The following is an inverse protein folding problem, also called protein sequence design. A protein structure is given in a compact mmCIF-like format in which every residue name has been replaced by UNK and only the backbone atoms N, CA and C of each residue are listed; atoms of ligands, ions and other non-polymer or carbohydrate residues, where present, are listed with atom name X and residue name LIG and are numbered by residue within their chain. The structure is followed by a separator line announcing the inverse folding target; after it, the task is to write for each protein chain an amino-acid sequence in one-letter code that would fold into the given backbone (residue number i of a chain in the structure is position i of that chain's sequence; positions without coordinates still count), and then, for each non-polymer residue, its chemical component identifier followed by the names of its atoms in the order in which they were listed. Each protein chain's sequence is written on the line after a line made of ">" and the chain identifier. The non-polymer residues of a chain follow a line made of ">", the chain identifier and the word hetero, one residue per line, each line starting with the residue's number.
data_IF_543864572220
#
_entry.id   IF_543864572220
#
_cell.length_a   1.000
_cell.length_b   1.000
_cell.length_c   1.000
_cell.angle_alpha   90.00
_cell.angle_beta   90.00
_cell.angle_gamma   90.00
#
_symmetry.space_group_name_H-M   'P 1'
#
loop_
_entity.id
_entity.type
_entity.pdbx_description
1 polymer ?
#
# COMPACT_ATOMS: atom_id res chain seq x y z
N UNK A 1 -45.32 -33.75 16.48
CA UNK A 1 -44.91 -33.08 17.18
C UNK A 1 -43.62 -32.60 17.20
N UNK A 2 -43.68 -31.00 16.89
CA UNK A 2 -42.53 -30.26 16.76
C UNK A 2 -41.44 -30.67 16.56
N UNK A 3 -41.29 -29.69 15.01
CA UNK A 3 -40.00 -28.91 13.91
C UNK A 3 -40.15 -27.87 14.87
N UNK A 4 -38.67 -28.49 16.06
CA UNK A 4 -37.98 -27.01 16.40
C UNK A 4 -36.36 -26.55 15.97
N UNK A 5 -36.33 -26.13 15.35
CA UNK A 5 -34.94 -25.65 14.95
C UNK A 5 -35.20 -24.43 14.22
N UNK A 6 -34.89 -23.47 14.56
CA UNK A 6 -35.25 -22.38 13.84
C UNK A 6 -34.17 -21.27 13.69
N UNK A 7 -32.95 -21.63 13.09
CA UNK A 7 -32.30 -20.83 12.48
C UNK A 7 -32.48 -19.79 11.82
N UNK A 8 -32.65 -18.62 12.19
CA UNK A 8 -32.94 -17.50 11.58
C UNK A 8 -32.02 -16.85 10.53
N UNK A 9 -32.07 -16.95 8.94
CA UNK A 9 -31.82 -16.39 8.27
C UNK A 9 -31.56 -15.06 8.09
N UNK A 10 -30.52 -14.22 8.88
CA UNK A 10 -30.64 -13.35 9.08
C UNK A 10 -29.13 -12.34 9.74
N UNK A 11 -28.43 -11.33 9.02
CA UNK A 11 -27.77 -10.14 9.30
C UNK A 11 -26.27 -10.35 9.58
N UNK A 12 -25.60 -11.08 8.77
CA UNK A 12 -24.05 -11.40 9.28
C UNK A 12 -23.24 -10.22 8.19
N UNK A 13 -23.82 -10.15 6.74
CA UNK A 13 -23.25 -8.92 6.06
C UNK A 13 -24.52 -7.62 5.81
N UNK A 14 -24.38 -6.69 7.53
CA UNK A 14 -24.51 -5.60 7.06
C UNK A 14 -23.15 -4.55 6.63
N UNK A 15 -23.49 -4.09 5.21
CA UNK A 15 -22.68 -3.52 4.20
C UNK A 15 -21.67 -2.31 5.83
N UNK A 16 -20.96 -2.88 6.30
CA UNK A 16 -19.26 -1.90 6.65
C UNK A 16 -19.31 -0.64 5.65
N UNK A 17 -20.12 0.33 5.86
CA UNK A 17 -19.86 1.63 5.08
C UNK A 17 -18.82 1.82 6.22
N UNK A 18 -17.47 1.97 5.81
CA UNK A 18 -16.26 2.36 6.45
C UNK A 18 -16.32 4.03 6.55
N UNK A 19 -16.76 3.98 7.61
CA UNK A 19 -16.82 5.17 8.31
C UNK A 19 -15.57 5.52 9.06
N UNK A 20 -14.22 5.42 8.18
CA UNK A 20 -13.04 5.85 8.68
C UNK A 20 -13.45 7.48 9.03
N UNK A 21 -13.46 7.58 10.30
CA UNK A 21 -13.20 8.51 10.70
C UNK A 21 -11.57 9.22 10.61
N UNK A 22 -11.33 10.07 9.22
CA UNK A 22 -10.30 10.70 9.29
C UNK A 22 -9.60 11.46 9.81
N UNK A 23 -8.54 10.83 10.93
CA UNK A 23 -7.90 11.80 11.81
C UNK A 23 -6.23 12.26 10.85
N UNK A 24 -6.44 13.34 10.09
CA UNK A 24 -5.31 13.94 9.59
C UNK A 24 -6.53 14.51 7.94
N UNK A 25 -6.06 15.79 8.09
CA UNK A 25 -6.79 16.40 7.03
C UNK A 25 -5.74 16.02 5.43
N UNK A 26 -6.37 14.97 4.57
CA UNK A 26 -6.13 14.80 3.02
C UNK A 26 -5.90 16.54 2.34
N UNK A 27 -6.54 17.29 2.65
CA UNK A 27 -6.57 18.73 2.03
C UNK A 27 -5.62 19.27 2.23
N UNK A 28 -3.96 18.61 2.86
CA UNK A 28 -2.98 19.36 2.80
C UNK A 28 -1.64 18.54 1.51
N UNK A 29 -2.35 17.31 1.30
CA UNK A 29 -1.25 16.38 0.24
C UNK A 29 -1.45 17.00 -1.26
N UNK A 30 -0.61 17.09 -1.88
CA UNK A 30 -0.95 17.21 -3.34
C UNK A 30 -1.61 16.00 -3.84
N UNK A 31 -2.65 16.40 -4.87
CA UNK A 31 -2.62 15.52 -5.99
C UNK A 31 -1.59 14.54 -6.56
N UNK A 32 -1.89 13.20 -7.11
CA UNK A 32 -0.59 12.69 -7.78
C UNK A 32 -0.07 13.44 -9.18
N UNK A 33 0.54 12.97 -9.34
CA UNK A 33 1.14 13.71 -10.90
C UNK A 33 0.35 12.64 -11.83
N UNK A 34 -0.34 13.51 -12.79
CA UNK A 34 -0.78 12.73 -13.85
C UNK A 34 0.52 11.75 -14.88
N UNK A 35 1.94 12.12 -14.61
CA UNK A 35 2.70 10.84 -14.73
C UNK A 35 2.72 10.10 -13.96
N UNK A 36 2.88 10.24 -12.98
CA UNK A 36 3.21 9.35 -11.73
C UNK A 36 1.68 7.95 -12.19
N UNK A 37 0.42 8.66 -12.16
CA UNK A 37 -0.79 7.50 -12.34
C UNK A 37 -0.70 6.73 -14.17
N UNK A 38 -0.06 7.61 -14.92
CA UNK A 38 0.42 6.70 -16.14
C UNK A 38 1.10 6.13 -16.02
N UNK A 39 2.56 6.25 -15.44
CA UNK A 39 3.76 4.97 -14.78
C UNK A 39 3.27 4.04 -14.40
N UNK A 40 2.20 4.09 -13.59
CA UNK A 40 1.53 2.77 -12.65
C UNK A 40 0.67 2.40 -13.39
N UNK A 41 -0.36 2.53 -14.00
CA UNK A 41 -0.99 1.93 -15.13
C UNK A 41 -0.07 1.25 -16.53
N UNK A 42 1.00 1.67 -16.94
CA UNK A 42 1.72 1.23 -17.83
C UNK A 42 2.31 0.13 -17.52
N UNK A 43 3.30 0.31 -16.18
CA UNK A 43 4.04 -0.78 -15.37
C UNK A 43 2.51 -2.01 -15.63
N UNK A 44 1.61 -2.31 -15.28
CA UNK A 44 0.91 -3.24 -14.77
C UNK A 44 0.99 -3.91 -15.87
N UNK A 45 1.10 -3.75 -17.83
CA UNK A 45 1.20 -4.41 -18.68
C UNK A 45 2.24 -5.38 -18.95
N UNK A 46 3.60 -5.12 -17.72
CA UNK A 46 4.86 -6.00 -17.99
C UNK A 46 4.59 -7.38 -16.74
N UNK A 47 3.46 -7.03 -15.68
CA UNK A 47 2.88 -8.01 -14.67
C UNK A 47 2.88 -9.57 -15.51
N UNK A 48 3.55 -10.38 -14.84
CA UNK A 48 3.85 -11.84 -14.95
C UNK A 48 2.90 -12.29 -13.73
N UNK A 49 1.44 -12.20 -14.00
CA UNK A 49 0.93 -13.31 -12.84
C UNK A 49 -0.07 -14.74 -13.08
N UNK A 50 0.46 -15.69 -14.14
CA UNK A 50 -0.38 -16.59 -14.58
C UNK A 50 -1.47 -17.16 -13.60
N UNK A 51 -0.89 -17.30 -12.41
CA UNK A 51 -1.91 -17.84 -11.34
C UNK A 51 -2.94 -17.09 -10.71
N UNK A 52 -2.79 -15.61 -10.14
CA UNK A 52 -4.30 -14.89 -10.18
C UNK A 52 -5.32 -13.94 -11.27
N UNK A 53 -4.04 -13.93 -12.53
CA UNK A 53 -4.71 -13.09 -13.54
C UNK A 53 -4.83 -12.01 -13.14
N UNK A 54 -4.12 -11.28 -11.92
CA UNK A 54 -4.80 -10.02 -11.44
C UNK A 54 -3.58 -8.97 -11.16
N UNK A 55 -3.17 -8.10 -12.54
CA UNK A 55 -2.15 -7.44 -12.99
C UNK A 55 -2.52 -6.44 -11.85
N UNK A 56 -1.07 -5.71 -11.35
CA UNK A 56 -1.01 -4.93 -10.78
C UNK A 56 0.49 -4.26 -11.02
N UNK A 57 0.13 -2.84 -11.21
CA UNK A 57 1.46 -1.75 -11.27
C UNK A 57 0.96 -0.53 -10.22
N UNK A 58 2.42 -0.35 -10.28
CA UNK A 58 3.05 0.98 -9.01
C UNK A 58 4.13 2.10 -10.03
N UNK A 59 4.24 3.24 -9.32
CA UNK A 59 5.15 4.44 -9.71
C UNK A 59 5.18 4.82 -8.55
N UNK A 60 6.33 4.92 -8.15
CA UNK A 60 7.02 5.61 -6.86
C UNK A 60 7.84 6.72 -7.49
N UNK A 61 7.48 8.06 -6.47
CA UNK A 61 8.14 9.51 -6.85
C UNK A 61 8.77 9.39 -5.60
N UNK A 62 10.31 10.00 -6.27
CA UNK A 62 11.32 10.33 -4.88
C UNK A 62 11.05 11.76 -4.52
N UNK A 63 11.64 12.17 -4.11
CA UNK A 63 11.86 13.58 -3.25
C UNK A 63 12.90 14.32 -4.16
N UNK A 64 13.95 13.75 -5.08
CA UNK A 64 14.26 14.42 -6.27
C UNK A 64 13.63 14.22 -7.42
N UNK A 65 12.21 14.31 -7.66
CA UNK A 65 10.97 13.70 -8.61
C UNK A 65 11.52 13.11 -9.43
N UNK A 66 12.35 11.70 -9.32
CA UNK A 66 12.11 10.73 -10.25
C UNK A 66 11.15 9.88 -10.00
N UNK A 67 10.84 8.91 -10.82
CA UNK A 67 9.89 7.98 -11.07
C UNK A 67 10.22 6.39 -11.20
N UNK A 68 10.06 5.57 -10.25
CA UNK A 68 10.81 4.09 -10.30
C UNK A 68 8.95 3.27 -10.45
N UNK A 69 9.02 2.51 -11.70
CA UNK A 69 7.54 1.94 -11.83
C UNK A 69 8.27 0.48 -11.62
N UNK A 70 7.16 -0.38 -11.27
CA UNK A 70 6.96 -1.92 -10.67
C UNK A 70 5.70 -2.37 -11.16
N UNK A 71 5.77 -3.93 -11.14
CA UNK A 71 4.57 -4.28 -11.25
C UNK A 71 4.74 -5.61 -10.47
N UNK A 72 3.63 -6.33 -10.24
CA UNK A 72 3.53 -7.88 -9.71
C UNK A 72 4.20 -9.07 -10.02
N UNK A 73 4.89 -10.04 -10.14
CA UNK A 73 5.86 -10.89 -9.95
C UNK A 73 5.24 -12.16 -9.87
N UNK A 74 4.61 -13.31 -9.92
CA UNK A 74 4.00 -14.10 -8.91
C UNK A 74 5.05 -15.41 -9.42
N UNK A 75 4.97 -16.68 -8.31
CA UNK A 75 5.78 -17.66 -8.54
C UNK A 75 5.46 -18.89 -8.22
N UNK A 76 5.53 -19.93 -8.29
CA UNK A 76 4.73 -21.32 -8.25
C UNK A 76 4.68 -21.54 -6.66
N UNK A 77 5.87 -21.18 -6.50
CA UNK A 77 6.04 -21.04 -4.33
C UNK A 77 5.55 -19.66 -4.31
N UNK A 78 4.25 -19.57 -3.82
CA UNK A 78 3.39 -18.08 -3.77
C UNK A 78 4.40 -16.92 -2.68
N UNK A 79 5.06 -17.76 -2.19
CA UNK A 79 6.33 -16.95 -0.62
C UNK A 79 7.13 -15.88 -1.49
N UNK A 80 7.26 -16.62 -2.62
CA UNK A 80 8.33 -15.47 -3.70
C UNK A 80 8.05 -14.65 -4.39
N UNK A 81 6.40 -14.70 -4.29
CA UNK A 81 5.75 -13.48 -5.28
C UNK A 81 5.90 -12.26 -4.54
N UNK A 82 6.41 -11.69 -5.75
CA UNK A 82 6.24 -10.15 -5.18
C UNK A 82 5.43 -8.91 -5.84
N UNK A 83 5.22 -8.13 -4.45
CA UNK A 83 3.99 -7.02 -5.38
C UNK A 83 4.58 -6.10 -6.08
N UNK A 84 3.59 -5.20 -6.72
CA UNK A 84 4.01 -3.89 -7.62
C UNK A 84 5.01 -3.07 -6.99
N UNK A 85 4.58 -2.43 -5.76
CA UNK A 85 4.78 -1.64 -4.95
C UNK A 85 6.25 -1.94 -4.30
N UNK A 86 6.67 -3.35 -3.99
CA UNK A 86 7.92 -3.92 -3.65
C UNK A 86 8.79 -3.94 -5.10
N UNK A 87 8.21 -3.89 -5.73
CA UNK A 87 8.91 -4.40 -7.22
C UNK A 87 10.02 -2.55 -7.37
N UNK A 88 8.83 -1.60 -7.46
CA UNK A 88 8.93 -0.65 -7.49
C UNK A 88 9.95 0.44 -6.67
N UNK A 89 9.85 0.30 -5.24
CA UNK A 89 10.44 0.66 -4.28
C UNK A 89 12.08 -0.38 -4.31
N UNK A 90 12.19 -1.68 -4.24
CA UNK A 90 13.79 -2.10 -4.17
C UNK A 90 14.49 -1.70 -5.74
N UNK A 91 13.56 -1.50 -6.63
CA UNK A 91 14.48 -0.83 -7.70
C UNK A 91 15.07 0.82 -7.47
N UNK A 92 13.98 1.35 -7.21
CA UNK A 92 14.98 2.65 -6.69
C UNK A 92 15.59 2.77 -6.04
N UNK A 93 15.42 1.71 -4.68
CA UNK A 93 16.39 1.65 -3.27
C UNK A 93 18.00 1.18 -4.40
N UNK A 94 17.70 0.55 -4.96
CA UNK A 94 19.26 -0.19 -5.45
C UNK A 94 19.74 0.86 -6.51
N UNK A 95 19.06 1.93 -6.86
CA UNK A 95 19.36 2.86 -7.91
C UNK A 95 19.82 4.14 -6.78
N UNK A 96 19.80 3.65 -5.69
CA UNK A 96 20.32 4.94 -5.10
C UNK A 96 19.33 5.66 -4.64
N UNK A 97 17.71 5.38 -4.58
CA UNK A 97 16.74 6.93 -4.30
C UNK A 97 16.19 6.30 -2.99
N UNK A 98 16.44 6.83 -1.65
CA UNK A 98 15.61 5.90 -0.56
C UNK A 98 14.87 7.02 0.34
N UNK A 99 14.64 8.44 -0.50
CA UNK A 99 14.12 9.86 -0.17
C UNK A 99 12.71 9.54 -0.59
N UNK A 100 11.58 8.73 -0.04
CA UNK A 100 10.15 8.35 -1.03
C UNK A 100 9.27 9.38 -1.21
N UNK A 101 8.62 10.57 -1.99
CA UNK A 101 7.55 11.54 -1.42
C UNK A 101 6.36 10.85 -1.41
N UNK A 102 6.03 9.97 -2.53
CA UNK A 102 4.36 9.41 -2.64
C UNK A 102 4.58 7.90 -3.70
N UNK A 103 3.39 7.24 -3.69
CA UNK A 103 3.15 6.03 -4.30
C UNK A 103 2.22 5.72 -5.14
N UNK A 104 2.09 5.21 -6.12
CA UNK A 104 0.75 5.03 -6.83
C UNK A 104 0.34 3.69 -7.29
N UNK A 105 -0.75 3.32 -7.17
CA UNK A 105 -0.86 1.66 -7.24
C UNK A 105 -2.21 1.33 -8.04
N UNK A 106 -2.37 0.80 -9.27
CA UNK A 106 -3.08 0.56 -9.99
C UNK A 106 -3.30 -1.02 -10.20
N UNK A 107 -4.42 -1.28 -10.86
CA UNK A 107 -4.80 -2.28 -11.47
C UNK A 107 -5.44 -2.73 -12.72
N UNK A 108 -6.06 -3.74 -12.40
CA UNK A 108 -7.56 -4.24 -13.91
C UNK A 108 -9.14 -3.67 -13.10
N UNK A 109 -8.72 -3.38 -11.94
CA UNK A 109 -9.97 -3.82 -11.13
C UNK A 109 -10.99 -2.05 -11.60
N UNK A 110 -12.14 -2.40 -11.99
CA UNK A 110 -13.13 -1.42 -12.75
C UNK A 110 -13.81 -0.39 -11.47
N UNK A 111 -14.37 -1.61 -10.00
CA UNK A 111 -15.70 -1.17 -9.23
C UNK A 111 -14.49 -0.31 -8.15
N UNK A 112 -13.87 -0.96 -7.92
CA UNK A 112 -13.03 -0.72 -6.71
C UNK A 112 -11.37 -0.34 -7.02
N UNK A 113 -10.92 0.53 -6.03
CA UNK A 113 -9.25 0.62 -5.91
C UNK A 113 -8.83 -0.64 -5.49
N UNK A 114 -7.35 -0.93 -5.76
CA UNK A 114 -6.45 -1.50 -5.18
C UNK A 114 -5.50 -1.35 -4.04
N UNK A 115 -5.63 -1.58 -2.35
CA UNK A 115 -5.15 -1.41 -1.12
C UNK A 115 -3.65 -2.03 -1.67
N UNK A 116 -2.72 -1.53 -0.72
CA UNK A 116 -1.69 -2.20 -0.70
C UNK A 116 -1.71 -3.37 0.27
N UNK A 117 -0.57 -4.27 0.06
CA UNK A 117 -1.30 -5.51 1.07
C UNK A 117 -0.42 -5.33 2.22
N UNK A 118 -0.56 -5.50 3.48
CA UNK A 118 -0.17 -5.57 4.67
C UNK A 118 1.45 -5.81 4.90
N UNK A 119 2.54 -6.68 3.64
CA UNK A 119 3.54 -6.38 3.67
C UNK A 119 4.44 -5.55 2.76
N UNK A 120 3.50 -4.65 1.86
CA UNK A 120 4.10 -3.61 1.12
C UNK A 120 3.66 -2.12 1.78
N UNK A 121 2.75 -2.33 2.57
CA UNK A 121 2.63 -1.11 3.92
C UNK A 121 3.70 -1.11 4.92
N UNK A 122 4.10 -2.24 5.29
CA UNK A 122 5.13 -2.07 6.23
C UNK A 122 7.01 -2.12 5.91
N UNK A 123 6.81 -2.13 4.27
CA UNK A 123 8.25 -2.08 3.21
C UNK A 123 7.86 -0.18 2.96
N UNK A 124 6.87 -0.06 2.80
CA UNK A 124 6.56 1.54 2.69
C UNK A 124 7.23 2.63 4.26
N UNK A 125 6.81 1.71 5.37
CA UNK A 125 7.04 2.28 6.28
C UNK A 125 8.60 2.23 6.65
N UNK A 126 9.38 1.65 6.12
CA UNK A 126 10.36 1.84 6.73
C UNK A 126 11.39 3.31 5.73
N UNK A 127 10.58 3.48 5.03
CA UNK A 127 10.51 4.99 4.52
C UNK A 127 9.81 6.13 4.57
N UNK A 128 9.48 6.13 6.03
CA UNK A 128 8.54 7.49 6.29
C UNK A 128 6.97 6.79 5.85
N UNK A 129 6.19 8.07 6.10
CA UNK A 129 4.72 8.35 6.12
C UNK A 129 4.32 8.93 4.90
N UNK A 130 4.74 8.13 3.46
CA UNK A 130 4.37 8.76 2.25
C UNK A 130 2.63 8.57 1.61
N UNK A 131 2.02 9.27 1.32
CA UNK A 131 0.94 9.25 0.44
C UNK A 131 0.85 8.48 -0.42
N UNK A 132 -0.36 7.23 -0.05
CA UNK A 132 -0.69 6.38 -1.29
C UNK A 132 -2.11 6.88 -1.77
N UNK A 133 -1.61 6.44 -3.58
CA UNK A 133 -2.70 6.68 -4.36
C UNK A 133 -3.26 5.43 -4.92
N UNK A 134 -4.18 5.35 -4.51
CA UNK A 134 -4.90 3.94 -4.77
C UNK A 134 -5.92 4.48 -6.25
N UNK A 135 -5.40 3.95 -7.35
CA UNK A 135 -6.19 4.48 -8.90
C UNK A 135 -6.97 3.34 -9.14
N UNK A 136 -8.24 3.99 -10.00
CA UNK A 136 -9.10 3.25 -10.85
C UNK A 136 -9.06 3.24 -12.30
N UNK A 137 -9.27 2.15 -13.05
CA UNK A 137 -8.51 2.30 -14.49
C UNK A 137 -9.37 3.67 -14.86
N UNK A 138 -10.49 4.65 -14.89
CA UNK A 138 -11.15 5.75 -15.07
C UNK A 138 -9.99 7.06 -14.79
N UNK A 139 -9.01 6.75 -13.90
CA UNK A 139 -8.27 7.72 -13.03
C UNK A 139 -8.35 8.16 -11.85
N UNK A 140 -9.90 7.87 -11.53
CA UNK A 140 -10.24 8.59 -10.21
C UNK A 140 -9.17 7.34 -9.34
N UNK A 141 -8.96 8.31 -7.99
CA UNK A 141 -8.06 7.62 -6.90
C UNK A 141 -8.66 7.53 -5.69
N UNK A 142 -8.17 6.79 -4.71
CA UNK A 142 -8.50 7.44 -3.40
C UNK A 142 -7.25 6.99 -2.97
N UNK A 143 -7.09 8.19 -2.10
CA UNK A 143 -5.42 8.87 -0.81
C UNK A 143 -5.49 8.37 0.07
N UNK A 144 -4.54 8.12 0.85
CA UNK A 144 -4.83 7.62 2.42
C UNK A 144 -3.27 7.30 2.19
N UNK A 145 -3.02 8.21 3.93
CA UNK A 145 -1.98 7.93 4.71
C UNK A 145 -1.22 7.01 4.86
N UNK A 146 -0.49 6.42 5.14
CA UNK A 146 0.42 5.39 5.39
C UNK A 146 -0.06 5.26 7.21
N UNK A 147 -0.12 6.13 7.95
CA UNK A 147 -0.26 6.09 9.42
C UNK A 147 -2.02 5.55 9.38
N UNK A 148 -2.57 5.88 8.14
CA UNK A 148 -4.32 5.25 8.30
C UNK A 148 -4.03 4.52 7.42
N UNK A 149 -3.58 3.65 7.22
CA UNK A 149 -3.23 1.94 6.18
C UNK A 149 -2.30 1.09 7.28
N UNK A 150 -1.39 1.55 8.20
CA UNK A 150 -0.96 0.70 8.94
C UNK A 150 -1.07 1.64 10.45
N UNK A 151 -2.07 1.81 11.06
CA UNK A 151 -1.78 2.23 12.64
C UNK A 151 -0.99 1.78 13.38
N UNK A 152 -0.54 2.01 14.42
CA UNK A 152 0.46 1.52 15.34
C UNK A 152 1.48 0.67 14.46
N UNK A 153 2.04 1.39 13.53
CA UNK A 153 2.69 0.57 12.90
C UNK A 153 4.29 -0.21 13.89
N UNK A 154 5.02 -1.34 13.28
CA UNK A 154 6.17 -1.64 13.78
C UNK A 154 7.02 -1.55 12.96
N UNK A 155 8.19 -0.86 13.48
CA UNK A 155 9.43 -0.15 13.02
C UNK A 155 10.75 -0.01 13.91
N UNK A 156 11.74 0.21 13.10
CA UNK A 156 13.05 0.63 13.85
C UNK A 156 12.87 1.14 15.58
N UNK A 157 12.54 1.70 15.79
CA UNK A 157 11.85 2.29 16.89
C UNK A 157 12.19 0.95 18.06
N UNK A 158 11.13 -0.31 17.76
CA UNK A 158 11.38 -0.77 18.45
C UNK A 158 12.18 -2.30 18.67
N UNK A 159 13.46 -1.96 17.60
CA UNK A 159 14.92 -2.25 17.68
C UNK A 159 15.65 -2.06 18.36
N UNK A 160 15.71 -0.82 18.47
CA UNK A 160 16.60 0.05 19.27
C UNK A 160 16.61 0.52 20.40
N UNK A 161 17.60 -0.54 21.32
CA UNK A 161 17.73 -0.42 22.51
C UNK A 161 17.92 1.14 23.37
N UNK A 162 16.66 1.38 24.25
CA UNK A 162 16.71 2.27 24.97
C UNK A 162 18.18 2.56 25.89
N UNK A 163 19.06 3.43 25.25
CA UNK A 163 20.20 4.11 26.07
C UNK A 163 19.60 4.03 27.54
N UNK A 164 19.78 3.10 28.63
CA UNK A 164 19.34 3.65 30.05
C UNK A 164 20.23 4.84 30.46
N UNK A 165 20.04 5.75 30.66
CA UNK A 165 21.26 6.52 31.64
C UNK A 165 21.84 6.34 32.65
N UNK A 166 22.72 5.77 32.47
CA UNK A 166 23.05 5.26 33.43
C UNK A 166 23.46 6.04 34.67
N UNK A 167 23.21 6.28 35.74
CA UNK A 167 23.04 7.40 36.81
C UNK A 167 24.70 7.24 37.07
N UNK A 168 24.81 8.93 36.68
CA UNK A 168 26.51 9.35 37.09
C UNK A 168 27.03 8.90 38.36
N UNK A 169 27.99 8.14 38.29
CA UNK A 169 28.54 8.13 39.52
C UNK A 169 29.31 9.24 39.90
N UNK A 170 28.64 9.67 41.03
CA UNK A 170 29.44 10.89 41.88
C UNK A 170 30.55 10.48 42.36
#
# INVERSE_FOLDING_TARGET
>A
MQTDGNFEEGSYLKKRDLNIKHRGTTADIPPPTAKQVRESHKAKEFSSCPYSELRVGSALLTEDGQIFSGCNVENACFYLSLCAERTAINKAVSEGHRKLKAIAVSSDLEDRVIPPCGACRQVIREFGDIPVFMTKVDGSYTMMTLEELLPLSWGAEYLRKQEMDSPKRN
#
